data_IF_742017106154
#
_entry.id   IF_742017106154
#
_cell.length_a   1.000
_cell.length_b   1.000
_cell.length_c   1.000
_cell.angle_alpha   90.00
_cell.angle_beta   90.00
_cell.angle_gamma   90.00
#
_symmetry.space_group_name_H-M   'P 1'
#
loop_
_entity.id
_entity.type
_entity.pdbx_description
1 polymer ?
#
# COMPACT_ATOMS: atom_id res chain seq x y z
N UNK A 1 15.94 -1.20 9.66
CA UNK A 1 15.32 -2.21 9.35
C UNK A 1 14.16 -2.04 7.80
N UNK A 2 14.82 -2.78 6.97
CA UNK A 2 14.06 -2.20 5.82
C UNK A 2 13.12 -3.28 5.73
N UNK A 3 12.17 -3.10 5.08
CA UNK A 3 10.91 -4.16 5.21
C UNK A 3 10.66 -4.49 3.54
N UNK A 4 11.57 -5.64 3.09
CA UNK A 4 11.06 -6.35 2.08
C UNK A 4 9.58 -6.59 2.00
N UNK A 5 8.73 -5.86 0.88
CA UNK A 5 7.46 -6.18 1.19
C UNK A 5 7.62 -7.66 -0.15
N UNK A 6 6.90 -8.66 0.57
CA UNK A 6 6.90 -10.12 -0.37
C UNK A 6 6.14 -9.81 -1.70
N UNK A 7 6.71 -9.69 -2.74
CA UNK A 7 6.36 -9.50 -4.46
C UNK A 7 5.37 -10.40 -4.58
N UNK A 8 4.45 -9.99 -4.93
CA UNK A 8 2.72 -10.50 -5.70
C UNK A 8 1.99 -10.88 -4.56
N UNK A 9 2.00 -10.47 -3.19
CA UNK A 9 1.59 -10.66 -1.88
C UNK A 9 1.21 -9.70 -1.55
N UNK A 10 -0.28 -9.61 -0.49
CA UNK A 10 -0.68 -8.54 0.22
C UNK A 10 0.25 -8.43 1.33
N UNK A 11 0.60 -7.52 1.88
CA UNK A 11 1.30 -6.93 3.22
C UNK A 11 0.75 -5.80 3.89
N UNK A 12 0.71 -5.68 5.00
CA UNK A 12 0.05 -5.04 5.74
C UNK A 12 0.58 -3.76 6.03
N UNK A 13 0.61 -2.29 5.91
CA UNK A 13 1.81 -0.79 5.65
C UNK A 13 1.60 -1.17 7.41
N UNK A 14 3.14 -0.77 7.63
CA UNK A 14 3.69 -0.90 9.05
C UNK A 14 2.87 0.87 9.68
N UNK A 15 2.10 1.63 9.08
CA UNK A 15 1.61 3.10 9.16
C UNK A 15 -0.03 3.02 9.58
N UNK A 16 -0.51 1.59 9.60
CA UNK A 16 -1.95 1.13 10.22
C UNK A 16 -2.00 0.27 11.28
N UNK A 17 -2.05 1.51 11.80
CA UNK A 17 -2.28 1.46 13.46
C UNK A 17 -3.39 0.70 13.92
N UNK A 18 -3.33 -0.09 15.04
CA UNK A 18 -4.46 -0.59 15.65
C UNK A 18 -6.15 -0.22 15.41
N UNK A 19 -6.16 0.89 15.08
CA UNK A 19 -7.70 0.97 15.36
C UNK A 19 -8.25 1.40 14.05
N UNK A 20 -7.91 2.32 12.90
CA UNK A 20 -8.65 2.80 11.74
C UNK A 20 -7.95 3.20 10.48
N UNK A 21 -7.22 2.66 10.35
CA UNK A 21 -6.57 2.90 8.82
C UNK A 21 -5.76 1.94 8.20
N UNK A 22 -6.13 0.99 8.60
CA UNK A 22 -5.75 -0.28 8.09
C UNK A 22 -5.80 -0.40 6.39
N UNK A 23 -4.14 -0.44 6.26
CA UNK A 23 -4.06 -0.36 4.39
C UNK A 23 -3.10 -1.83 4.21
N UNK A 24 -3.25 -2.61 3.17
CA UNK A 24 -2.62 -3.78 2.46
C UNK A 24 -2.26 -3.01 1.24
N UNK A 25 -0.84 -3.26 0.63
CA UNK A 25 -0.26 -3.14 -0.30
C UNK A 25 -0.01 -4.62 -1.18
N UNK A 26 0.25 -4.45 -2.34
CA UNK A 26 0.73 -5.72 -3.29
C UNK A 26 1.35 -4.62 -3.95
N UNK A 27 2.85 -5.26 -4.56
CA UNK A 27 3.80 -5.21 -5.50
C UNK A 27 3.47 -6.57 -6.46
N UNK A 28 2.63 -5.77 -7.78
CA UNK A 28 2.81 -6.39 -8.79
C UNK A 28 3.57 -6.37 -10.05
N UNK A 29 4.59 -7.02 -10.31
CA UNK A 29 4.96 -6.17 -11.91
C UNK A 29 5.07 -4.79 -11.20
N UNK A 30 4.96 -4.09 -12.44
CA UNK A 30 4.95 -2.67 -12.67
C UNK A 30 3.22 -2.00 -11.89
N UNK A 31 2.32 -2.36 -11.28
CA UNK A 31 1.58 -1.82 -10.42
C UNK A 31 1.90 -2.32 -8.81
N UNK A 32 1.79 -1.08 -8.29
CA UNK A 32 0.87 -0.68 -6.55
C UNK A 32 -0.18 -1.06 -6.58
N UNK A 33 -1.01 -2.48 -6.05
CA UNK A 33 -2.38 -2.28 -5.69
C UNK A 33 -2.69 -1.95 -4.00
N UNK A 34 -3.55 -0.91 -3.97
CA UNK A 34 -3.86 -0.57 -2.57
C UNK A 34 -5.30 -1.03 -1.93
N UNK A 35 -5.60 -1.48 -1.03
CA UNK A 35 -6.98 -2.20 -0.19
C UNK A 35 -7.10 -1.78 1.04
N UNK A 36 -7.99 -1.74 1.51
CA UNK A 36 -8.65 -1.51 2.76
C UNK A 36 -8.26 -3.01 3.28
N UNK A 37 -7.77 -3.19 4.49
CA UNK A 37 -7.72 -4.58 4.74
C UNK A 37 -8.71 -5.19 5.70
N UNK A 38 -9.73 -4.13 6.32
CA UNK A 38 -11.36 -4.47 6.83
C UNK A 38 -11.72 -5.14 5.58
N UNK A 39 -11.97 -4.67 4.50
CA UNK A 39 -12.73 -5.54 3.11
C UNK A 39 -11.94 -5.89 2.38
N UNK A 40 -11.01 -6.94 1.95
CA UNK A 40 -10.34 -7.65 1.59
C UNK A 40 -10.70 -7.86 -0.26
N UNK A 41 -12.88 -8.61 -0.26
CA UNK A 41 -13.10 -8.18 -1.58
C UNK A 41 -13.51 -7.28 -2.09
N UNK A 42 -13.54 -5.64 -1.91
CA UNK A 42 -13.83 -4.76 -2.13
C UNK A 42 -13.04 -4.23 -3.04
N UNK A 43 -13.00 -2.84 -3.38
CA UNK A 43 -12.52 -2.06 -4.23
C UNK A 43 -10.87 -2.19 -4.22
N UNK A 44 -9.81 -2.30 -5.41
CA UNK A 44 -8.38 -2.18 -4.88
C UNK A 44 -7.75 -1.11 -5.83
N UNK A 45 -7.57 -0.18 -5.56
CA UNK A 45 -7.11 0.99 -5.91
C UNK A 45 -4.98 0.54 -6.74
N UNK A 46 -4.91 0.29 -8.10
CA UNK A 46 -4.02 0.18 -8.85
C UNK A 46 -3.19 1.56 -9.06
N UNK A 47 -1.90 1.32 -8.99
CA UNK A 47 -0.63 2.66 -9.54
C UNK A 47 0.38 2.48 -9.83
N UNK A 48 0.93 2.73 -11.09
CA UNK A 48 1.87 2.74 -11.99
C UNK A 48 2.79 3.38 -11.21
N UNK A 49 4.11 2.94 -11.58
CA UNK A 49 5.56 3.09 -10.84
C UNK A 49 5.93 4.97 -10.59
N UNK A 50 5.49 5.31 -11.70
CA UNK A 50 5.39 6.64 -11.45
C UNK A 50 4.64 7.26 -10.63
N UNK A 51 3.49 7.50 -10.76
CA UNK A 51 2.33 7.41 -9.81
C UNK A 51 2.01 7.02 -8.41
N UNK A 52 2.84 5.98 -7.99
CA UNK A 52 3.18 5.64 -6.49
C UNK A 52 4.52 6.10 -6.15
N UNK A 53 5.92 6.73 -7.02
CA UNK A 53 6.35 7.34 -6.54
C UNK A 53 6.33 8.97 -5.99
N UNK A 54 5.67 9.29 -6.97
CA UNK A 54 5.14 10.37 -6.88
C UNK A 54 4.26 11.06 -5.37
N UNK A 55 3.44 9.66 -5.03
CA UNK A 55 2.82 9.82 -4.02
C UNK A 55 3.64 9.72 -2.62
N UNK A 56 4.40 8.70 -2.78
CA UNK A 56 5.66 8.43 -2.14
C UNK A 56 6.36 9.75 -1.38
N UNK A 57 6.96 10.63 -2.94
CA UNK A 57 7.97 11.68 -2.68
C UNK A 57 6.90 13.02 -2.04
N UNK A 58 5.36 13.18 -2.42
CA UNK A 58 4.98 14.45 -1.63
C UNK A 58 4.84 14.45 -0.69
N UNK A 59 5.30 13.49 0.47
CA UNK A 59 4.71 13.60 1.80
C UNK A 59 3.83 13.50 2.48
N UNK A 60 2.56 13.62 1.59
CA UNK A 60 0.80 14.13 2.13
C UNK A 60 0.52 12.51 3.20
N UNK A 61 1.34 11.78 3.18
CA UNK A 61 1.18 10.85 4.02
C UNK A 61 2.45 10.82 5.45
N UNK A 62 3.02 11.70 5.48
CA UNK A 62 3.60 12.17 6.79
C UNK A 62 2.43 13.12 7.39
N UNK A 63 2.22 12.65 8.74
CA UNK A 63 1.06 13.81 9.76
C UNK A 63 2.11 14.17 10.67
#
# INVERSE_FOLDING_TARGET
MTYEAPAGKWFKSRWSEASNACVEVKFDGDVVAVRDSKNPGGPELEFGPQAWDAFLSSGIWKR
#
